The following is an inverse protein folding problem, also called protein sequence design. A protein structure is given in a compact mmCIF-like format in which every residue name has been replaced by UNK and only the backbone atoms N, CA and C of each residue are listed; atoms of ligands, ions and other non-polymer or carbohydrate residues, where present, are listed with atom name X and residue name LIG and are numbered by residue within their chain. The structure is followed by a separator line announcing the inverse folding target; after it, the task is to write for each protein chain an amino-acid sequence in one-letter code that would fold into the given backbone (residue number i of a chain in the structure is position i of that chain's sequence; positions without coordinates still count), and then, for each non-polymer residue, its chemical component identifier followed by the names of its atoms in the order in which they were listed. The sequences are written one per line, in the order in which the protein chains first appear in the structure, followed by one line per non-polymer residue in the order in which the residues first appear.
data_IF_292167897598
#
_entry.id   IF_292167897598
#
_cell.length_a   1.000
_cell.length_b   1.000
_cell.length_c   1.000
_cell.angle_alpha   90.00
_cell.angle_beta   90.00
_cell.angle_gamma   90.00
#
_symmetry.space_group_name_H-M   'P 1'
#
loop_
_entity.id
_entity.type
_entity.pdbx_description
1 polymer ?
#
# COMPACT_ATOMS: atom_id res chain seq x y z
N UNK A 1 -1.74 47.00 0.07
CA UNK A 1 -2.67 46.63 -1.05
C UNK A 1 -2.52 45.14 -1.62
N UNK A 2 -1.29 44.79 -2.06
CA UNK A 2 -1.00 43.35 -2.37
C UNK A 2 -1.48 42.37 -2.00
N UNK A 3 -1.36 42.28 -0.31
CA UNK A 3 -1.87 41.14 0.49
C UNK A 3 -2.77 40.97 0.61
N UNK A 4 -3.64 41.93 0.39
CA UNK A 4 -5.74 41.44 0.40
C UNK A 4 -5.83 41.01 -0.63
N UNK A 5 -4.95 41.16 -1.89
CA UNK A 5 -5.62 40.67 -3.36
C UNK A 5 -5.20 38.93 -3.08
N UNK A 6 -4.21 38.79 -2.47
CA UNK A 6 -3.26 37.02 -2.67
C UNK A 6 -4.73 36.61 -1.42
N UNK A 7 -5.01 37.28 -0.61
CA UNK A 7 -6.22 36.38 0.52
C UNK A 7 -7.39 36.05 0.08
N UNK A 8 -7.76 36.98 -1.39
CA UNK A 8 -8.96 37.08 -2.09
C UNK A 8 -9.26 35.75 -2.83
N UNK A 9 -8.06 35.62 -3.69
CA UNK A 9 -7.44 34.63 -4.78
C UNK A 9 -7.05 32.94 -4.13
N UNK A 10 -7.01 32.87 -2.96
CA UNK A 10 -6.83 31.57 -2.22
C UNK A 10 -8.45 31.20 -1.51
N UNK A 11 -9.43 31.79 -1.99
CA UNK A 11 -10.55 31.64 -1.33
C UNK A 11 -11.62 31.42 -2.96
N UNK A 12 -11.15 31.67 -4.12
CA UNK A 12 -11.62 31.65 -4.59
C UNK A 12 -11.04 30.32 -5.92
N UNK A 13 -10.19 29.84 -5.61
CA UNK A 13 -9.67 28.43 -5.98
C UNK A 13 -11.30 27.84 -5.99
N UNK A 14 -11.55 27.02 -7.38
CA UNK A 14 -12.68 26.31 -8.15
C UNK A 14 -12.38 25.12 -7.04
N UNK A 15 -13.72 24.76 -6.25
CA UNK A 15 -13.97 23.99 -5.93
C UNK A 15 -13.78 22.07 -6.78
N UNK A 16 -12.63 22.60 -7.32
CA UNK A 16 -12.95 21.11 -8.52
C UNK A 16 -12.41 19.96 -8.32
N UNK A 17 -12.42 19.57 -6.81
CA UNK A 17 -12.22 18.38 -6.00
C UNK A 17 -13.31 17.35 -5.57
N UNK A 18 -14.68 17.90 -5.81
CA UNK A 18 -15.36 17.12 -5.09
C UNK A 18 -16.38 16.15 -6.57
N UNK A 19 -15.68 15.67 -7.02
CA UNK A 19 -16.68 14.93 -8.49
C UNK A 19 -15.57 13.71 -8.72
N UNK A 20 -14.72 12.85 -7.71
CA UNK A 20 -14.51 11.21 -7.70
C UNK A 20 -15.38 10.73 -6.58
N UNK A 21 -16.99 11.09 -5.78
CA UNK A 21 -17.70 10.03 -5.24
C UNK A 21 -18.49 9.32 -5.88
N UNK A 22 -18.33 9.38 -7.47
CA UNK A 22 -19.38 8.31 -8.00
C UNK A 22 -18.36 6.89 -8.44
N UNK A 23 -17.32 6.38 -7.91
CA UNK A 23 -16.73 5.08 -7.84
C UNK A 23 -18.04 4.22 -7.57
N UNK A 24 -19.23 3.78 -8.42
CA UNK A 24 -19.10 2.36 -8.44
C UNK A 24 -18.13 1.17 -8.23
N UNK A 25 -17.68 1.17 -6.97
CA UNK A 25 -16.76 0.46 -6.82
C UNK A 25 -17.51 -1.27 -6.15
N UNK A 26 -17.78 -1.56 -7.73
CA UNK A 26 -17.70 -2.91 -8.13
C UNK A 26 -16.60 -4.11 -7.28
N UNK A 27 -17.42 -4.35 -5.89
CA UNK A 27 -16.28 -5.54 -4.98
C UNK A 27 -16.34 -6.82 -5.99
N UNK A 28 -15.55 -7.50 -6.68
CA UNK A 28 -14.89 -8.16 -7.00
C UNK A 28 -14.61 -9.01 -6.31
N UNK A 29 -15.23 -10.07 -6.36
CA UNK A 29 -15.00 -11.41 -5.35
C UNK A 29 -14.13 -12.02 -6.01
N UNK A 30 -13.04 -11.89 -6.73
CA UNK A 30 -12.21 -12.45 -8.11
C UNK A 30 -10.93 -13.25 -6.76
N UNK A 31 -10.91 -14.31 -7.17
CA UNK A 31 -10.17 -14.94 -6.20
C UNK A 31 -8.73 -15.61 -6.83
N UNK A 32 -7.72 -14.57 -6.61
CA UNK A 32 -6.97 -14.79 -7.12
C UNK A 32 -5.64 -16.06 -6.93
N UNK A 33 -5.80 -17.02 -7.85
CA UNK A 33 -5.00 -18.39 -7.72
C UNK A 33 -3.65 -17.94 -8.25
N UNK A 34 -2.67 -18.56 -7.49
CA UNK A 34 -1.42 -19.12 -8.16
C UNK A 34 -0.73 -19.87 -7.69
N UNK A 35 0.38 -20.41 -8.86
CA UNK A 35 0.88 -22.05 -8.69
C UNK A 35 2.23 -22.07 -7.71
N UNK A 36 2.80 -21.13 -7.38
CA UNK A 36 4.29 -20.78 -6.84
C UNK A 36 4.39 -19.74 -5.42
N UNK A 37 2.70 -19.25 -5.30
CA UNK A 37 3.31 -18.34 -4.02
C UNK A 37 2.59 -17.10 -4.69
N UNK A 38 1.93 -16.19 -3.37
CA UNK A 38 1.35 -15.03 -3.55
C UNK A 38 1.59 -14.21 -1.99
N UNK A 39 1.62 -13.01 -2.52
CA UNK A 39 1.75 -11.65 -1.97
C UNK A 39 0.79 -10.76 -1.44
N UNK A 40 0.38 -10.29 -0.68
CA UNK A 40 -1.18 -10.02 -0.51
C UNK A 40 -0.47 -8.44 0.69
N UNK A 41 -0.79 -7.49 0.30
CA UNK A 41 -0.87 -6.24 1.56
C UNK A 41 -1.95 -5.07 0.91
N UNK A 42 -1.69 -4.19 1.85
CA UNK A 42 -2.44 -3.18 1.51
C UNK A 42 -2.10 -2.06 0.17
N UNK A 43 -1.32 -1.91 0.14
CA UNK A 43 -0.57 -1.33 -0.88
C UNK A 43 0.03 -2.10 -2.14
N UNK A 44 -0.56 -2.29 -3.28
CA UNK A 44 -0.01 -3.37 -4.93
C UNK A 44 1.07 -3.29 -4.91
N UNK A 45 2.04 -2.18 -4.88
CA UNK A 45 3.47 -1.65 -4.86
C UNK A 45 4.26 -2.69 -3.91
N UNK A 46 4.39 -2.94 -2.89
CA UNK A 46 4.64 -4.15 -1.70
C UNK A 46 4.02 -5.20 -2.05
N UNK A 47 2.88 -5.68 -2.58
CA UNK A 47 2.83 -7.16 -3.17
C UNK A 47 3.48 -7.29 -3.84
N UNK A 48 4.01 -6.64 -5.04
CA UNK A 48 4.49 -6.58 -6.06
C UNK A 48 5.81 -6.87 -5.37
N UNK A 49 6.97 -6.03 -4.81
CA UNK A 49 8.48 -6.34 -4.61
C UNK A 49 8.28 -7.79 -3.36
N UNK A 50 7.39 -8.20 -2.50
CA UNK A 50 7.27 -9.03 -1.69
C UNK A 50 7.33 -10.25 -3.28
N UNK A 51 6.56 -10.09 -4.28
CA UNK A 51 6.77 -11.06 -5.32
C UNK A 51 7.47 -11.24 -6.42
N UNK A 52 8.61 -10.56 -6.10
CA UNK A 52 10.12 -10.08 -6.94
C UNK A 52 10.95 -10.99 -5.89
N UNK A 53 10.94 -10.92 -4.68
CA UNK A 53 11.29 -11.29 -3.75
C UNK A 53 11.58 -13.16 -4.10
N UNK A 54 9.84 -13.12 -3.87
CA UNK A 54 9.54 -14.74 -3.98
C UNK A 54 10.17 -15.48 -5.56
N UNK A 55 10.11 -14.57 -6.36
CA UNK A 55 10.57 -14.87 -7.75
C UNK A 55 11.98 -14.94 -7.64
N UNK A 56 12.72 -14.27 -7.23
CA UNK A 56 14.21 -14.38 -6.92
C UNK A 56 14.73 -15.58 -6.06
N UNK A 57 13.94 -16.56 -5.74
CA UNK A 57 14.18 -17.58 -4.97
C UNK A 57 13.94 -17.27 -3.65
N UNK A 58 13.98 -16.13 -2.69
CA UNK A 58 13.75 -15.63 -1.47
C UNK A 58 12.25 -16.44 -0.80
N UNK A 59 12.33 -17.21 0.77
CA UNK A 59 11.20 -17.90 1.09
C UNK A 59 10.31 -16.91 1.38
N UNK A 60 8.85 -17.37 2.04
CA UNK A 60 8.07 -16.45 2.60
C UNK A 60 8.19 -15.58 3.44
N UNK A 61 9.45 -15.85 4.70
CA UNK A 61 9.63 -14.96 5.84
C UNK A 61 10.11 -13.71 4.73
N UNK A 62 11.00 -14.15 3.30
CA UNK A 62 12.16 -12.74 3.02
C UNK A 62 11.10 -11.87 2.26
N UNK A 63 10.11 -12.65 1.70
CA UNK A 63 8.74 -11.65 0.78
C UNK A 63 7.94 -11.00 1.76
N UNK A 64 8.05 -11.39 3.49
CA UNK A 64 6.93 -10.57 4.49
C UNK A 64 8.10 -9.29 4.39
N UNK A 65 9.44 -9.26 5.07
CA UNK A 65 10.25 -8.70 5.51
C UNK A 65 9.88 -7.57 4.30
N UNK A 66 10.80 -7.97 2.85
CA UNK A 66 10.60 -6.67 2.05
C UNK A 66 9.64 -6.16 1.96
N UNK A 67 8.39 -6.78 1.96
CA UNK A 67 6.40 -6.10 1.98
C UNK A 67 6.39 -5.09 3.15
N UNK A 68 7.08 -5.43 4.47
CA UNK A 68 6.77 -4.36 5.69
C UNK A 68 7.61 -3.33 5.47
N UNK A 69 8.79 -4.25 4.69
CA UNK A 69 9.66 -2.34 4.74
C UNK A 69 9.10 -1.46 3.49
N UNK A 70 8.56 -2.14 2.80
CA UNK A 70 7.50 -1.14 1.54
C UNK A 70 6.28 -0.52 2.47
N UNK A 71 5.53 -1.19 3.20
CA UNK A 71 4.72 -0.70 4.17
C UNK A 71 5.27 0.42 4.84
N UNK A 72 6.18 0.30 5.38
CA UNK A 72 6.84 0.96 6.29
C UNK A 72 7.52 2.49 5.41
N UNK A 73 7.73 2.68 3.93
CA UNK A 73 7.41 3.68 3.20
C UNK A 73 6.50 4.44 2.61
N UNK A 74 5.92 3.58 2.34
CA UNK A 74 4.35 4.07 1.39
C UNK A 74 2.94 4.38 2.28
N UNK A 75 2.94 3.51 3.92
CA UNK A 75 1.88 3.97 4.76
C UNK A 75 2.93 4.30 5.96
N UNK A 76 3.65 4.96 6.42
CA UNK A 76 4.64 5.42 7.48
C UNK A 76 3.63 5.85 8.96
N UNK A 77 2.11 6.11 8.88
CA UNK A 77 1.12 6.06 9.66
C UNK A 77 0.96 5.18 10.18
N UNK A 78 0.95 3.44 9.55
CA UNK A 78 0.49 2.27 10.24
C UNK A 78 1.50 1.49 9.96
N UNK A 79 2.72 1.36 9.63
CA UNK A 79 3.70 0.74 9.74
C UNK A 79 5.35 1.50 9.86
N UNK A 80 6.28 0.79 10.21
CA UNK A 80 7.44 1.25 10.41
C UNK A 80 8.31 0.86 10.99
N UNK A 81 9.80 1.27 10.82
CA UNK A 81 11.27 0.49 11.21
C UNK A 81 11.20 1.34 12.81
N UNK A 82 10.03 2.16 13.11
CA UNK A 82 10.27 2.95 15.00
C UNK A 82 9.56 2.28 15.50
N UNK A 83 8.20 1.42 15.10
CA UNK A 83 7.32 0.81 15.93
C UNK A 83 7.56 -0.88 16.17
N UNK A 84 6.57 -1.63 16.13
CA UNK A 84 6.69 -3.02 16.17
C UNK A 84 5.45 -3.81 15.43
N UNK A 85 5.96 -4.81 15.19
CA UNK A 85 5.51 -5.81 14.43
C UNK A 85 5.16 -7.28 14.94
N UNK A 86 3.94 -8.19 14.87
CA UNK A 86 4.12 -9.53 14.81
C UNK A 86 3.93 -10.25 13.68
N UNK A 87 4.95 -11.62 13.89
CA UNK A 87 4.53 -12.44 12.35
C UNK A 87 4.51 -13.33 12.86
N UNK A 88 3.34 -14.50 12.23
CA UNK A 88 3.28 -15.68 12.46
C UNK A 88 3.78 -16.43 11.53
N UNK A 89 4.56 -17.61 11.47
CA UNK A 89 5.02 -18.34 10.72
C UNK A 89 4.90 -19.95 10.99
N UNK A 90 4.48 -20.52 9.73
CA UNK A 90 4.55 -22.24 9.42
C UNK A 90 5.30 -21.91 8.53
N UNK A 91 5.58 -23.51 9.05
CA UNK A 91 7.24 -23.82 7.85
C UNK A 91 6.53 -24.74 7.16
N UNK A 92 7.23 -25.27 5.98
CA UNK A 92 6.85 -26.16 5.23
C UNK A 92 6.93 -27.42 6.21
N UNK A 93 7.59 -27.89 7.15
CA UNK A 93 7.88 -29.24 7.93
C UNK A 93 6.90 -29.32 8.66
N UNK A 94 5.49 -28.11 9.30
CA UNK A 94 4.51 -28.71 9.78
C UNK A 94 4.43 -27.61 11.04
#
# INVERSE_FOLDING_TARGET
WPTITCLLFTLLSPTSSLESLNGNTKIRREVIVAHHGVVATDDGRCSKIGMDVLRAGGHAVDASVAAALCLGVVSPASSGIGGGAFMLVRLASG
#
